data_IF_186345728211
#
_entry.id   IF_186345728211
#
_cell.length_a   1.000
_cell.length_b   1.000
_cell.length_c   1.000
_cell.angle_alpha   90.00
_cell.angle_beta   90.00
_cell.angle_gamma   90.00
#
_symmetry.space_group_name_H-M   'P 1'
#
loop_
_entity.id
_entity.type
_entity.pdbx_description
1 polymer ?
#
# COMPACT_ATOMS: atom_id res chain seq x y z
N UNK A 1 -12.93 -8.61 -12.93
CA UNK A 1 -13.03 -7.65 -11.42
C UNK A 1 -11.49 -7.55 -10.29
N UNK A 2 -10.88 -7.12 -10.15
CA UNK A 2 -9.89 -6.91 -9.90
C UNK A 2 -9.73 -6.73 -7.77
N UNK A 3 -9.00 -7.45 -7.13
CA UNK A 3 -8.78 -7.77 -5.71
C UNK A 3 -8.12 -6.45 -5.21
N UNK A 4 -9.06 -6.32 -3.91
CA UNK A 4 -8.18 -4.79 -3.86
C UNK A 4 -7.58 -5.63 -2.05
N UNK A 5 -6.23 -5.12 -1.47
CA UNK A 5 -6.13 -5.01 -0.46
C UNK A 5 -5.58 -3.96 0.63
N UNK A 6 -5.86 -4.12 1.94
CA UNK A 6 -6.07 -2.84 2.44
C UNK A 6 -5.34 -2.64 3.85
N UNK A 7 -4.63 -2.00 4.08
CA UNK A 7 -3.34 -1.88 4.92
C UNK A 7 -4.09 -0.53 5.86
N UNK A 8 -4.90 -0.98 7.26
CA UNK A 8 -5.19 0.28 8.22
C UNK A 8 -4.18 0.53 9.14
N UNK A 9 -3.40 2.03 8.67
CA UNK A 9 -2.13 2.32 9.65
C UNK A 9 -1.31 1.28 10.40
N UNK A 10 -0.79 0.72 8.92
CA UNK A 10 0.73 -0.11 8.86
C UNK A 10 1.41 0.50 9.32
N UNK A 11 2.11 -0.80 10.40
CA UNK A 11 3.22 0.13 11.17
C UNK A 11 4.70 -0.33 11.02
N UNK A 12 4.86 -1.50 10.34
CA UNK A 12 6.40 -2.35 9.14
C UNK A 12 6.48 -2.34 8.08
N UNK A 13 7.28 -1.44 7.87
CA UNK A 13 7.57 -1.31 6.54
C UNK A 13 8.00 -2.01 6.17
N UNK A 14 8.60 -3.46 6.13
CA UNK A 14 9.25 -4.73 5.61
C UNK A 14 7.84 -5.59 5.27
N UNK A 15 6.32 -5.49 6.16
CA UNK A 15 5.58 -6.14 5.97
C UNK A 15 4.54 -5.55 4.86
N UNK A 16 5.04 -4.28 4.96
CA UNK A 16 3.81 -3.45 3.57
C UNK A 16 4.70 -3.31 2.29
N UNK A 17 5.79 -4.10 2.07
CA UNK A 17 6.57 -4.05 1.20
C UNK A 17 6.63 -5.67 0.68
N UNK A 18 6.55 -6.59 1.57
CA UNK A 18 6.18 -7.66 0.86
C UNK A 18 5.11 -7.61 0.60
N UNK A 19 3.81 -7.16 1.21
CA UNK A 19 2.39 -7.43 0.60
C UNK A 19 2.75 -6.22 -0.48
N UNK A 20 2.91 -5.33 -0.94
CA UNK A 20 2.99 -4.62 -2.15
C UNK A 20 3.62 -5.64 -3.30
N UNK A 21 5.18 -5.69 -3.08
CA UNK A 21 5.65 -7.29 -4.01
C UNK A 21 4.05 -8.11 -4.37
N UNK A 22 3.79 -9.10 -2.97
CA UNK A 22 2.11 -9.68 -3.86
C UNK A 22 0.96 -9.45 -4.64
N UNK A 23 0.86 -8.00 -4.03
CA UNK A 23 -0.09 -7.10 -4.83
C UNK A 23 0.90 -6.43 -6.49
N UNK A 24 1.54 -6.68 -6.89
CA UNK A 24 2.38 -6.65 -8.42
C UNK A 24 2.38 -7.63 -8.98
N UNK A 25 2.85 -8.69 -8.22
CA UNK A 25 2.25 -10.18 -8.72
C UNK A 25 1.09 -10.73 -9.12
N UNK A 26 -0.37 -10.21 -9.05
CA UNK A 26 -1.53 -10.83 -8.68
C UNK A 26 -2.54 -9.56 -9.54
N UNK A 27 -1.84 -8.25 -9.87
CA UNK A 27 -2.92 -7.13 -10.36
C UNK A 27 -4.25 -7.41 -9.19
N UNK A 28 -3.44 -6.56 -8.25
CA UNK A 28 -4.67 -6.59 -7.36
C UNK A 28 -3.73 -4.75 -6.75
N UNK A 29 -4.55 -3.55 -6.36
CA UNK A 29 -5.00 -2.96 -6.00
C UNK A 29 -4.33 -3.02 -4.26
N UNK A 30 -3.18 -2.39 -3.75
CA UNK A 30 -2.63 -1.61 -2.54
C UNK A 30 -3.51 -0.61 -2.05
N UNK A 31 -4.74 -0.70 -0.67
CA UNK A 31 -5.36 0.71 -0.55
C UNK A 31 -3.60 0.97 0.81
N UNK A 32 -3.55 2.22 0.90
CA UNK A 32 -2.64 2.60 2.48
C UNK A 32 -3.72 3.44 3.23
N UNK A 33 -3.96 3.11 4.64
CA UNK A 33 -4.76 4.35 5.38
C UNK A 33 -3.65 4.81 6.06
N UNK A 34 -3.67 6.38 6.26
CA UNK A 34 -2.73 6.61 7.16
C UNK A 34 -3.34 6.77 8.81
N UNK A 35 -2.34 6.78 9.72
CA UNK A 35 -0.77 7.30 9.96
C UNK A 35 -0.17 6.01 9.54
N UNK A 36 0.48 6.00 8.32
CA UNK A 36 2.00 5.03 8.24
C UNK A 36 2.70 4.94 9.57
N UNK A 37 3.27 3.95 10.26
CA UNK A 37 3.98 3.45 11.30
C UNK A 37 5.57 3.95 10.69
N UNK A 38 5.41 4.34 9.66
CA UNK A 38 7.05 4.58 8.77
C UNK A 38 6.87 5.60 7.13
N UNK A 39 8.11 5.98 7.23
CA UNK A 39 8.03 6.76 5.70
C UNK A 39 7.67 6.09 4.19
N UNK A 40 7.25 6.10 2.95
CA UNK A 40 7.34 5.63 1.87
C UNK A 40 8.76 6.32 0.93
N UNK A 41 9.02 7.08 1.82
CA UNK A 41 10.25 7.57 0.78
C UNK A 41 11.53 7.08 1.26
N UNK A 42 11.49 6.54 2.48
CA UNK A 42 12.65 6.15 3.03
C UNK A 42 13.34 4.96 2.78
N UNK A 43 15.04 4.97 2.10
CA UNK A 43 16.20 4.51 1.49
C UNK A 43 16.02 3.21 1.83
N UNK A 44 15.24 2.59 3.02
CA UNK A 44 15.11 1.40 3.65
C UNK A 44 13.89 0.73 2.94
N UNK A 45 12.98 1.53 2.13
CA UNK A 45 11.83 0.84 1.38
C UNK A 45 12.76 0.57 0.13
N UNK A 46 13.53 1.60 -0.20
CA UNK A 46 14.11 1.17 -1.75
C UNK A 46 15.19 0.78 -1.49
N UNK A 47 15.84 0.21 -0.65
CA UNK A 47 17.09 -1.08 -0.51
C UNK A 47 16.33 -2.33 -0.39
N UNK A 48 14.43 -2.61 0.03
CA UNK A 48 13.84 -4.05 0.02
C UNK A 48 13.61 -4.38 -1.55
N UNK A 49 14.39 -3.71 -2.35
CA UNK A 49 14.42 -4.57 -4.26
C UNK A 49 12.83 -3.99 -4.15
N UNK A 50 12.73 -2.44 -4.51
CA UNK A 50 11.66 -1.70 -4.88
C UNK A 50 11.23 -1.82 -6.37
N UNK A 51 11.86 -2.81 -7.30
CA UNK A 51 11.32 -2.98 -8.02
C UNK A 51 10.11 -3.26 -8.52
N UNK A 52 9.28 -2.81 -8.09
CA UNK A 52 7.85 -3.29 -7.80
C UNK A 52 6.65 -2.11 -7.25
N UNK A 53 7.32 -0.72 -6.66
CA UNK A 53 6.54 0.16 -6.11
C UNK A 53 5.95 1.10 -7.59
N UNK A 54 6.65 0.71 -8.52
CA UNK A 54 6.18 1.33 -9.91
C UNK A 54 5.14 0.25 -10.98
N UNK A 55 5.04 -0.76 -10.13
CA UNK A 55 4.24 -2.20 -10.87
C UNK A 55 2.93 -2.70 -9.78
N UNK A 56 2.68 -1.78 -8.45
CA UNK A 56 1.83 -1.88 -7.89
C UNK A 56 0.63 -0.54 -7.94
N UNK A 57 -0.93 -0.71 -8.45
CA UNK A 57 -1.53 0.31 -8.29
C UNK A 57 -1.49 0.42 -6.53
N UNK A 58 -1.09 1.82 -6.12
CA UNK A 58 -0.97 2.25 -4.75
C UNK A 58 -2.41 3.21 -4.54
N UNK A 59 -3.18 3.44 -3.99
CA UNK A 59 -4.31 4.29 -3.32
C UNK A 59 -3.46 4.81 -1.89
N UNK A 60 -3.48 6.34 -1.59
CA UNK A 60 -3.22 6.49 -0.16
C UNK A 60 -4.78 6.97 0.26
N UNK A 61 -4.98 6.88 1.69
CA UNK A 61 -6.65 7.48 1.97
C UNK A 61 -5.63 8.25 3.45
N UNK A 62 -5.97 9.42 4.01
CA UNK A 62 -5.88 9.95 4.99
C UNK A 62 -6.29 9.84 6.62
N UNK A 63 -7.86 8.92 6.29
CA UNK A 63 -8.18 8.22 7.21
C UNK A 63 -9.31 7.07 6.83
N UNK A 64 -9.56 6.77 7.90
CA UNK A 64 -10.86 4.79 7.34
C UNK A 64 -12.13 5.98 6.94
N UNK A 65 -12.70 6.88 7.27
CA UNK A 65 -13.79 7.27 6.70
C UNK A 65 -13.24 7.92 4.83
N UNK A 66 -12.11 8.75 4.55
CA UNK A 66 -11.82 8.73 3.45
C UNK A 66 -11.58 7.55 2.39
N UNK A 67 -11.11 6.45 3.07
CA UNK A 67 -10.93 4.92 1.87
C UNK A 67 -12.93 4.42 2.01
N UNK A 68 -13.68 4.92 2.68
CA UNK A 68 -14.95 4.66 2.73
C UNK A 68 -15.86 5.07 1.50
N UNK A 69 -15.56 6.44 1.60
CA UNK A 69 -15.74 7.74 1.05
C UNK A 69 -15.30 7.28 -0.76
N UNK A 70 -13.94 6.86 -1.15
CA UNK A 70 -13.81 6.44 -2.13
C UNK A 70 -13.96 5.22 -2.74
N UNK A 71 -14.68 4.02 -1.89
CA UNK A 71 -15.27 2.83 -2.34
C UNK A 71 -16.74 3.19 -2.38
N UNK A 72 -17.12 4.23 -2.42
CA UNK A 72 -18.34 4.25 -2.72
C UNK A 72 -18.80 5.25 -3.71
N UNK A 73 -17.96 5.70 -4.43
CA UNK A 73 -18.36 6.44 -5.81
C UNK A 73 -17.73 5.60 -6.87
#
# INVERSE_FOLDING_TARGET
>A
MTNHVVLYEPLMPANTGNIARTCAGTDTVLDLIEPLGFSLDDKHMKRAGLDYWDKVKINKHDSLEDFFSYIAS
#
